data_IF_668941732181
#
_entry.id   IF_668941732181
#
_cell.length_a   1.000
_cell.length_b   1.000
_cell.length_c   1.000
_cell.angle_alpha   90.00
_cell.angle_beta   90.00
_cell.angle_gamma   90.00
#
_symmetry.space_group_name_H-M   'P 1'
#
loop_
_entity.id
_entity.type
_entity.pdbx_description
1 polymer ?
#
# COMPACT_ATOMS: atom_id res chain seq x y z
N UNK A 1 2.53 4.59 -9.95
CA UNK A 1 2.88 4.63 -8.08
C UNK A 1 2.33 6.14 -7.53
N UNK A 2 2.22 5.84 -6.42
CA UNK A 2 1.37 6.54 -5.50
C UNK A 2 2.54 7.48 -4.80
N UNK A 3 2.63 8.69 -4.64
CA UNK A 3 3.99 9.74 -4.03
C UNK A 3 3.34 10.55 -2.71
N UNK A 4 3.81 11.00 -1.70
CA UNK A 4 3.47 11.72 -1.24
C UNK A 4 4.55 12.37 -0.20
N UNK A 5 4.63 13.80 -0.20
CA UNK A 5 5.15 14.89 0.50
C UNK A 5 4.48 15.51 1.77
N UNK A 6 5.42 16.07 2.58
CA UNK A 6 5.11 16.49 3.47
C UNK A 6 4.80 17.97 3.45
N UNK A 7 5.41 18.04 2.90
CA UNK A 7 5.27 20.19 2.01
C UNK A 7 5.01 20.16 0.41
N UNK A 8 4.21 20.61 -0.42
CA UNK A 8 4.07 20.97 -1.44
C UNK A 8 5.35 21.34 -2.08
N UNK A 9 6.30 22.03 -1.75
CA UNK A 9 7.83 22.90 -2.00
C UNK A 9 8.53 21.57 -2.22
N UNK A 10 8.59 20.49 -1.23
CA UNK A 10 9.76 19.10 -1.16
C UNK A 10 9.98 18.80 -2.56
N UNK A 11 11.20 18.86 -3.04
CA UNK A 11 11.55 17.70 -3.94
C UNK A 11 11.93 16.60 -3.94
N UNK A 12 11.73 15.63 -3.03
CA UNK A 12 12.03 14.59 -2.52
C UNK A 12 10.82 13.94 -1.50
N UNK A 13 10.32 13.14 -2.60
CA UNK A 13 8.94 12.13 -1.92
C UNK A 13 9.11 12.07 -0.50
N UNK A 14 8.24 11.93 0.56
CA UNK A 14 8.53 11.24 1.86
C UNK A 14 8.22 10.09 1.85
N UNK A 15 7.21 9.03 0.92
CA UNK A 15 7.54 7.96 0.27
C UNK A 15 6.86 7.81 -0.59
N UNK A 16 6.90 6.72 -0.92
CA UNK A 16 6.57 5.84 -2.26
C UNK A 16 5.78 4.43 -2.53
N UNK A 17 4.64 4.51 -3.01
CA UNK A 17 3.49 3.40 -3.10
C UNK A 17 3.82 2.83 -4.35
N UNK A 18 4.48 1.54 -4.84
CA UNK A 18 4.18 1.17 -6.39
C UNK A 18 2.45 0.97 -6.19
N UNK A 19 1.97 1.11 -7.50
CA UNK A 19 0.40 0.32 -7.35
C UNK A 19 0.45 -0.65 -8.27
N UNK A 20 1.57 -1.67 -7.46
CA UNK A 20 1.44 -2.93 -8.89
C UNK A 20 0.54 -3.88 -7.48
N UNK A 21 -0.52 -4.65 -8.09
CA UNK A 21 -1.02 -5.49 -7.31
C UNK A 21 -2.02 -5.27 -6.04
N UNK A 22 -2.12 -3.90 -6.12
CA UNK A 22 -2.91 -3.72 -5.26
C UNK A 22 -4.43 -3.53 -5.43
N UNK A 23 -5.48 -3.48 -4.50
CA UNK A 23 -6.78 -3.05 -4.93
C UNK A 23 -7.08 -2.01 -4.06
N UNK A 24 -8.47 -1.97 -4.23
CA UNK A 24 -8.84 -0.19 -3.46
C UNK A 24 -10.27 -0.71 -3.00
N UNK A 25 -10.52 -0.18 -1.93
CA UNK A 25 -11.86 -0.34 -0.99
C UNK A 25 -12.34 0.77 -0.10
N UNK A 26 -13.72 0.75 -0.15
CA UNK A 26 -14.01 2.30 0.28
C UNK A 26 -14.21 1.74 1.88
N UNK A 27 -13.82 2.38 3.02
CA UNK A 27 -13.88 2.08 4.24
C UNK A 27 -14.82 3.12 5.18
N UNK A 28 -15.27 2.93 6.22
CA UNK A 28 -15.89 4.13 7.51
C UNK A 28 -14.50 3.99 8.22
N UNK A 29 -14.69 5.04 8.92
CA UNK A 29 -13.24 5.42 9.94
C UNK A 29 -13.80 6.26 10.93
N UNK A 30 -13.67 5.93 12.26
CA UNK A 30 -14.73 6.42 12.98
C UNK A 30 -14.33 7.80 13.21
N UNK A 31 -13.03 8.39 13.05
CA UNK A 31 -12.06 9.58 13.15
C UNK A 31 -12.13 10.44 12.02
N UNK A 32 -12.60 9.45 10.70
CA UNK A 32 -11.63 10.81 9.92
C UNK A 32 -13.08 10.37 8.48
N UNK A 33 -13.91 11.30 7.97
CA UNK A 33 -14.23 11.33 6.54
C UNK A 33 -13.80 10.85 5.43
N UNK A 34 -14.59 9.90 4.72
CA UNK A 34 -14.28 9.87 2.70
C UNK A 34 -12.81 9.02 3.53
N UNK A 35 -13.29 7.92 3.90
CA UNK A 35 -11.95 7.10 3.95
C UNK A 35 -11.82 5.86 2.69
N UNK A 36 -10.56 5.52 2.10
CA UNK A 36 -10.52 4.41 1.53
C UNK A 36 -8.87 3.98 1.71
N UNK A 37 -8.80 2.54 1.21
CA UNK A 37 -7.40 1.88 1.97
C UNK A 37 -7.19 1.32 0.60
N UNK A 38 -5.69 1.51 0.65
CA UNK A 38 -4.86 0.22 -0.69
C UNK A 38 -4.92 -1.06 0.17
N UNK A 39 -5.00 -1.91 -0.58
CA UNK A 39 -4.68 -3.23 0.19
C UNK A 39 -4.11 -4.11 -1.16
N UNK A 40 -3.48 -5.69 -0.57
CA UNK A 40 -3.70 -6.57 -1.29
C UNK A 40 -4.53 -7.45 -1.34
N UNK A 41 -5.34 -7.56 -2.22
CA UNK A 41 -5.81 -8.85 -2.68
C UNK A 41 -5.86 -9.92 -2.24
N UNK A 42 -6.47 -10.90 -1.58
CA UNK A 42 -6.23 -12.42 -1.96
C UNK A 42 -5.37 -12.62 -0.47
N UNK A 43 -4.71 -11.96 -0.42
CA UNK A 43 -2.75 -12.38 0.92
C UNK A 43 -3.19 -11.64 2.17
N UNK A 44 -4.42 -11.53 2.42
CA UNK A 44 -4.73 -10.85 3.94
C UNK A 44 -3.26 -10.74 4.83
N UNK A 45 -3.29 -9.64 5.18
CA UNK A 45 -1.47 -9.34 6.64
C UNK A 45 -0.30 -9.53 5.94
N UNK A 46 -0.16 -9.43 4.45
CA UNK A 46 1.23 -9.13 3.66
C UNK A 46 1.36 -8.06 3.80
N UNK A 47 2.39 -7.52 3.81
CA UNK A 47 3.01 -6.21 4.24
C UNK A 47 3.03 -5.45 2.53
N UNK A 48 2.78 -4.20 2.26
CA UNK A 48 2.44 -3.56 0.95
C UNK A 48 3.79 -3.16 0.49
N UNK A 49 4.56 -3.71 -0.40
CA UNK A 49 5.87 -2.97 -0.85
C UNK A 49 5.78 -1.03 -0.71
N UNK A 50 6.60 -0.61 -0.33
CA UNK A 50 6.76 0.61 -0.66
C UNK A 50 8.29 1.20 0.28
N UNK A 51 8.66 2.46 0.14
CA UNK A 51 9.83 3.15 1.15
C UNK A 51 9.07 4.32 1.49
N UNK A 52 9.72 4.71 2.15
CA UNK A 52 9.43 6.11 3.09
C UNK A 52 11.47 6.49 3.57
N UNK A 53 11.15 7.87 3.61
CA UNK A 53 12.08 8.43 4.56
C UNK A 53 11.63 9.02 5.61
N UNK A 54 13.09 8.59 6.75
CA UNK A 54 12.78 8.78 8.05
C UNK A 54 13.08 10.27 8.16
N UNK A 55 12.94 10.76 9.50
CA UNK A 55 13.38 11.64 10.09
C UNK A 55 14.81 12.48 9.96
N UNK A 56 16.18 11.65 10.07
CA UNK A 56 17.04 11.66 9.81
C UNK A 56 17.52 11.05 8.23
N UNK A 57 16.43 11.53 7.22
CA UNK A 57 16.89 11.49 6.03
C UNK A 57 17.07 9.77 5.45
N UNK A 58 17.02 8.40 5.97
CA UNK A 58 17.74 7.38 5.71
C UNK A 58 16.16 7.02 5.28
N UNK A 59 15.83 6.37 4.04
CA UNK A 59 14.74 5.69 3.30
C UNK A 59 15.20 4.11 3.59
N UNK A 60 14.00 3.62 4.48
CA UNK A 60 12.94 2.23 4.75
C UNK A 60 12.31 2.12 3.98
N UNK A 61 11.70 0.45 4.30
CA UNK A 61 11.06 -0.27 3.89
C UNK A 61 9.68 0.16 4.85
N UNK A 62 8.27 -0.02 4.39
CA UNK A 62 7.11 0.56 4.60
C UNK A 62 6.69 -0.51 5.34
N UNK A 63 6.03 -0.26 6.54
CA UNK A 63 5.28 -1.27 7.43
C UNK A 63 3.65 -1.64 7.45
N UNK A 64 3.31 -1.36 6.28
CA UNK A 64 1.73 -1.27 6.17
C UNK A 64 1.26 -2.37 5.33
N UNK A 65 0.63 -2.93 6.14
CA UNK A 65 -0.64 -4.13 5.49
C UNK A 65 -1.36 -3.48 4.61
N UNK A 66 -2.01 -1.88 5.05
CA UNK A 66 -3.40 -1.43 4.55
C UNK A 66 -2.50 0.01 4.55
N UNK A 67 -2.78 1.11 3.54
CA UNK A 67 -2.88 2.28 3.62
C UNK A 67 -4.40 3.29 3.43
N UNK A 68 -4.74 3.28 4.68
CA UNK A 68 -6.37 3.84 4.80
C UNK A 68 -5.57 5.77 4.82
N UNK A 69 -6.55 6.24 3.57
CA UNK A 69 -6.51 7.77 3.34
C UNK A 69 -7.28 8.02 3.33
N UNK A 70 -7.71 9.51 4.05
CA UNK A 70 -9.27 10.22 4.04
C UNK A 70 -8.88 11.18 2.93
N UNK A 71 -9.85 11.22 2.23
CA UNK A 71 -10.29 12.81 1.60
C UNK A 71 -10.67 13.91 2.37
N UNK A 72 -10.73 15.10 2.16
CA UNK A 72 -11.96 16.00 2.82
C UNK A 72 -13.06 15.76 2.54
N UNK A 73 -13.62 15.60 0.88
CA UNK A 73 -14.47 15.54 0.81
C UNK A 73 -14.98 14.55 -0.12
N UNK A 74 -16.12 14.12 -0.56
CA UNK A 74 -16.67 12.96 -1.34
C UNK A 74 -16.21 12.68 -2.39
N UNK A 75 -16.25 13.76 -3.20
CA UNK A 75 -16.20 13.79 -4.48
C UNK A 75 -14.78 13.95 -4.81
N UNK A 76 -13.37 14.69 -4.09
CA UNK A 76 -12.17 14.11 -4.31
C UNK A 76 -11.86 12.62 -3.88
N UNK A 77 -12.98 12.04 -3.11
CA UNK A 77 -12.46 10.49 -2.86
C UNK A 77 -12.85 9.24 -3.45
N UNK A 78 -14.06 9.58 -4.53
CA UNK A 78 -14.17 9.28 -5.69
C UNK A 78 -13.25 9.53 -6.98
N UNK A 79 -12.42 10.86 -7.03
CA UNK A 79 -11.51 10.65 -8.11
C UNK A 79 -10.45 10.32 -7.76
N UNK A 80 -10.01 10.42 -6.49
CA UNK A 80 -8.91 9.27 -6.13
C UNK A 80 -8.77 7.86 -6.49
N UNK A 81 -10.28 7.23 -6.11
CA UNK A 81 -10.29 5.99 -5.99
C UNK A 81 -10.39 5.63 -7.82
N UNK A 82 -10.70 6.44 -8.19
CA UNK A 82 -11.05 6.09 -9.95
C UNK A 82 -9.58 6.41 -10.66
N UNK A 83 -8.74 7.73 -9.97
CA UNK A 83 -7.38 7.54 -10.52
C UNK A 83 -6.26 6.45 -10.10
N UNK A 84 -6.11 6.24 -8.82
CA UNK A 84 -5.48 4.77 -8.27
C UNK A 84 -5.94 3.73 -9.37
N UNK A 85 -7.34 3.54 -9.06
CA UNK A 85 -7.76 2.55 -10.04
C UNK A 85 -6.94 2.33 -11.52
N UNK A 86 -7.39 3.19 -11.77
CA UNK A 86 -6.88 3.31 -13.65
C UNK A 86 -5.21 3.39 -13.61
N UNK A 87 -4.75 3.77 -12.19
CA UNK A 87 -2.74 3.29 -12.34
C UNK A 87 -2.73 1.96 -11.70
N UNK A 88 -3.33 1.47 -11.75
CA UNK A 88 -3.15 -0.04 -10.94
C UNK A 88 -2.32 -0.68 -12.52
N UNK A 89 -1.01 -1.71 -11.92
CA UNK A 89 -0.79 -2.43 -12.70
C UNK A 89 -1.09 -3.54 -12.24
N UNK A 90 -1.79 -4.72 -12.79
CA UNK A 90 -1.70 -6.18 -12.36
C UNK A 90 -1.47 -6.78 -13.82
N UNK A 91 -0.26 -7.33 -12.65
CA UNK A 91 0.78 -8.27 -13.41
C UNK A 91 -0.16 -10.49 -12.99
N UNK A 92 -0.37 -10.47 -14.02
CA UNK A 92 -0.80 -12.21 -14.02
C UNK A 92 0.52 -13.34 -13.10
N UNK A 93 1.51 -12.81 -13.03
CA UNK A 93 2.60 -13.60 -12.62
C UNK A 93 2.63 -13.58 -10.95
N UNK A 94 2.25 -11.91 -10.53
CA UNK A 94 2.08 -11.75 -9.07
C UNK A 94 1.38 -12.52 -8.67
N UNK A 95 -0.15 -13.47 -8.24
CA UNK A 95 -0.40 -14.10 -7.22
C UNK A 95 0.23 -15.68 -7.40
N UNK A 96 1.06 -15.45 -8.65
CA UNK A 96 2.37 -16.91 -8.91
C UNK A 96 3.77 -16.80 -8.02
N UNK A 97 4.03 -15.47 -7.98
CA UNK A 97 5.10 -15.17 -6.81
C UNK A 97 4.74 -15.47 -5.50
N UNK A 98 3.57 -14.54 -5.46
CA UNK A 98 2.99 -14.32 -3.64
C UNK A 98 2.88 -15.50 -3.05
N UNK A 99 2.32 -16.73 -3.83
CA UNK A 99 1.67 -17.85 -3.23
C UNK A 99 3.30 -18.95 -3.46
N UNK A 100 4.29 -18.76 -4.36
CA UNK A 100 5.54 -19.30 -4.15
C UNK A 100 6.72 -18.81 -2.40
N UNK A 101 6.22 -17.22 -2.32
CA UNK A 101 6.89 -16.73 -1.71
C UNK A 101 6.53 -17.51 -0.01
N UNK A 102 5.05 -17.88 -0.03
CA UNK A 102 4.32 -17.81 0.99
C UNK A 102 4.48 -19.76 1.47
N UNK A 103 4.80 -20.42 0.07
CA UNK A 103 5.34 -21.87 0.32
C UNK A 103 6.90 -21.29 1.09
N UNK A 104 7.22 -20.89 0.90
CA UNK A 104 8.91 -20.97 0.91
C UNK A 104 9.38 -20.42 2.47
N UNK A 105 8.02 -19.48 2.83
CA UNK A 105 8.21 -18.92 4.35
C UNK A 105 7.57 -19.80 5.48
N UNK A 106 6.59 -20.63 5.08
CA UNK A 106 6.15 -21.77 6.05
C UNK A 106 7.29 -22.60 6.44
N UNK A 107 8.33 -23.40 5.25
CA UNK A 107 9.62 -24.18 5.49
C UNK A 107 10.43 -23.86 6.29
N UNK A 108 10.43 -22.62 6.87
CA UNK A 108 11.34 -21.74 7.25
C UNK A 108 11.17 -21.74 8.66
N UNK A 109 10.28 -22.13 9.49
CA UNK A 109 9.99 -22.69 10.81
C UNK A 109 10.92 -23.85 11.36
N UNK A 110 11.74 -23.62 12.51
CA UNK A 110 12.17 -24.92 12.81
C UNK A 110 11.97 -25.77 13.44
N UNK A 111 11.79 -26.59 13.55
CA UNK A 111 10.99 -28.10 14.02
C UNK A 111 11.97 -27.38 15.44
N UNK A 112 11.65 -27.12 16.64
CA UNK A 112 12.09 -26.83 17.66
C UNK A 112 12.40 -28.49 18.40
N UNK A 113 12.98 -29.33 19.08
CA UNK A 113 13.00 -30.57 19.53
C UNK A 113 11.96 -30.53 20.93
#
# INVERSE_FOLDING_TARGET
CLYYFEYTTDKEPRGIIPLENLSIREVEDPRKPHCFELYIPNNKGQLIKACKTEADGRVVEGNHVVYRISAPTREQKDEWIKSIQAAVSVDPFYEMLAARKKRISVKKKPENP
#
